data_IF_130333064731
#
_entry.id   IF_130333064731
#
_cell.length_a   1.000
_cell.length_b   1.000
_cell.length_c   1.000
_cell.angle_alpha   90.00
_cell.angle_beta   90.00
_cell.angle_gamma   90.00
#
_symmetry.space_group_name_H-M   'P 1'
#
loop_
_entity.id
_entity.type
_entity.pdbx_description
1 polymer ?
#
# COMPACT_ATOMS: atom_id res chain seq x y z
N UNK A 1 -13.35 -11.91 9.69
CA UNK A 1 -12.21 -10.43 9.27
C UNK A 1 -13.04 -9.30 8.91
N UNK A 2 -12.78 -8.40 10.11
CA UNK A 2 -13.25 -6.76 10.05
C UNK A 2 -13.21 -6.75 8.95
N UNK A 3 -14.31 -5.44 7.89
CA UNK A 3 -14.26 -4.82 7.14
C UNK A 3 -13.76 -3.29 7.56
N UNK A 4 -12.50 -2.91 7.03
CA UNK A 4 -12.12 -1.09 7.07
C UNK A 4 -13.05 -0.22 6.14
N UNK A 5 -13.62 0.76 6.60
CA UNK A 5 -14.54 1.74 6.03
C UNK A 5 -13.69 2.74 5.89
N UNK A 6 -12.76 3.34 6.18
CA UNK A 6 -12.27 3.95 6.33
C UNK A 6 -10.41 4.66 6.92
N UNK A 7 -10.34 5.43 6.00
CA UNK A 7 -8.44 5.83 6.54
C UNK A 7 -7.70 5.45 5.01
N UNK A 8 -6.22 5.33 5.28
CA UNK A 8 -5.25 5.11 3.94
C UNK A 8 -4.68 4.53 4.46
N UNK A 9 -4.29 3.25 3.34
CA UNK A 9 -3.69 2.20 3.22
C UNK A 9 -2.13 2.21 2.12
N UNK A 10 -1.57 1.82 3.04
CA UNK A 10 0.03 1.54 1.78
C UNK A 10 0.12 0.56 1.59
N UNK A 11 0.78 0.24 0.41
CA UNK A 11 1.37 -1.11 -0.57
C UNK A 11 2.92 -0.69 -1.26
N UNK A 12 3.69 -1.89 -0.70
CA UNK A 12 5.04 -1.49 -1.45
C UNK A 12 5.22 -2.36 -2.71
N UNK A 13 5.62 -1.38 -3.54
CA UNK A 13 6.00 -1.37 -4.86
C UNK A 13 7.52 -1.65 -5.09
N UNK A 14 7.46 -3.06 -5.72
CA UNK A 14 8.66 -3.23 -5.93
C UNK A 14 9.46 -2.74 -7.15
N UNK A 15 10.65 -2.64 -7.29
CA UNK A 15 10.91 -1.62 -8.74
C UNK A 15 10.58 -1.98 -10.20
N UNK A 16 10.52 -3.28 -9.91
CA UNK A 16 10.09 -3.73 -11.66
C UNK A 16 8.22 -3.68 -11.57
N UNK A 17 7.78 -2.97 -10.71
CA UNK A 17 6.19 -2.65 -11.02
C UNK A 17 6.20 -1.12 -10.62
N UNK A 18 7.29 -0.24 -11.42
CA UNK A 18 7.92 1.24 -11.10
C UNK A 18 7.88 1.32 -12.12
N UNK A 19 7.35 2.63 -13.10
CA UNK A 19 7.96 3.54 -14.20
C UNK A 19 8.28 5.23 -13.30
N UNK A 20 9.98 5.36 -13.94
CA UNK A 20 10.26 6.33 -13.01
C UNK A 20 10.22 6.91 -11.75
N UNK A 21 9.89 5.83 -10.97
CA UNK A 21 9.28 5.73 -9.59
C UNK A 21 7.72 5.83 -9.24
N UNK A 22 6.81 6.29 -10.13
CA UNK A 22 5.57 5.91 -10.15
C UNK A 22 4.74 4.52 -10.10
N UNK A 23 4.39 3.99 -9.34
CA UNK A 23 3.67 2.88 -9.69
C UNK A 23 2.55 2.66 -10.84
N UNK A 24 3.18 0.92 -11.67
CA UNK A 24 2.02 0.65 -12.85
C UNK A 24 1.14 0.39 -12.29
N UNK A 25 0.24 0.01 -12.85
CA UNK A 25 -1.08 -1.32 -13.25
C UNK A 25 -0.39 -2.45 -11.98
N UNK A 26 0.51 -2.81 -12.84
CA UNK A 26 1.29 -4.45 -11.96
C UNK A 26 1.78 -4.54 -10.73
N UNK A 27 2.06 -3.19 -10.23
CA UNK A 27 2.20 -3.21 -8.58
C UNK A 27 0.98 -3.38 -7.98
N UNK A 28 -0.60 -3.35 -8.71
CA UNK A 28 -1.66 -3.92 -7.32
C UNK A 28 -2.38 -5.06 -8.27
N UNK A 29 -1.81 -6.00 -8.61
CA UNK A 29 -2.17 -7.09 -8.96
C UNK A 29 -1.93 -7.82 -7.77
N UNK A 30 -2.81 -9.06 -7.66
CA UNK A 30 -2.81 -10.50 -7.00
C UNK A 30 -1.60 -11.64 -7.11
N UNK A 31 -1.37 -11.60 -6.28
CA UNK A 31 -0.21 -13.12 -6.41
C UNK A 31 -1.27 -13.97 -6.79
N UNK A 32 -0.93 -14.88 -7.88
CA UNK A 32 -1.45 -15.93 -8.17
C UNK A 32 -2.13 -16.77 -7.46
N UNK A 33 -1.52 -17.11 -6.13
CA UNK A 33 -1.65 -17.75 -5.23
C UNK A 33 -2.48 -17.32 -3.78
N UNK A 34 -2.49 -15.55 -4.08
CA UNK A 34 -3.41 -14.65 -3.11
C UNK A 34 -4.96 -14.38 -3.52
N UNK A 35 -5.85 -14.43 -2.78
CA UNK A 35 -7.29 -14.07 -2.96
C UNK A 35 -7.02 -13.01 -2.66
N UNK A 36 -6.33 -11.92 -2.20
CA UNK A 36 -6.43 -10.94 -2.20
C UNK A 36 -5.48 -9.81 -2.05
N UNK A 37 -5.12 -8.49 -2.43
CA UNK A 37 -3.81 -7.35 -2.70
C UNK A 37 -3.64 -7.48 -1.34
N UNK A 38 -2.50 -7.52 -0.86
CA UNK A 38 -1.86 -7.66 0.38
C UNK A 38 -1.77 -5.69 0.77
N UNK A 39 -2.28 -5.33 1.85
CA UNK A 39 -1.51 -3.68 1.70
C UNK A 39 -1.34 -3.30 3.58
N UNK A 40 -1.08 -2.44 4.07
CA UNK A 40 -1.05 -2.05 5.16
C UNK A 40 -1.81 -0.81 5.66
N UNK A 41 -2.73 -0.55 6.81
CA UNK A 41 -3.66 0.50 7.49
C UNK A 41 -2.29 1.27 7.57
N UNK A 42 -2.00 1.96 7.33
CA UNK A 42 -1.28 3.74 7.43
C UNK A 42 -1.31 4.22 9.26
N UNK A 43 -2.26 4.41 9.02
CA UNK A 43 -2.85 5.14 10.71
C UNK A 43 -2.55 3.82 11.71
N UNK A 44 -2.48 2.85 11.97
CA UNK A 44 -2.40 2.02 13.11
C UNK A 44 -1.53 2.21 13.71
N UNK A 45 -0.25 2.97 13.02
CA UNK A 45 0.60 3.20 14.34
C UNK A 45 0.72 4.51 15.31
N UNK A 46 -0.04 5.46 14.46
CA UNK A 46 -1.01 6.91 15.26
C UNK A 46 0.49 7.66 15.31
N UNK A 47 1.18 7.42 14.34
CA UNK A 47 2.16 9.03 13.96
C UNK A 47 1.42 10.39 13.50
N UNK A 48 2.30 11.49 14.04
CA UNK A 48 1.88 12.88 13.64
C UNK A 48 2.06 12.57 11.94
N UNK A 49 2.71 12.15 11.34
CA UNK A 49 3.15 12.44 10.32
C UNK A 49 2.86 11.70 8.94
N UNK A 50 1.89 11.17 7.79
CA UNK A 50 2.16 9.85 6.71
C UNK A 50 3.25 9.16 6.81
N UNK A 51 5.06 10.34 6.34
CA UNK A 51 6.02 9.63 6.27
C UNK A 51 6.18 8.94 7.49
N UNK A 52 6.16 9.20 8.77
CA UNK A 52 6.61 8.41 9.98
C UNK A 52 5.53 7.33 9.81
N UNK A 53 4.73 6.97 9.89
CA UNK A 53 3.91 6.08 9.49
C UNK A 53 4.19 4.86 8.62
N UNK A 54 4.44 5.40 7.02
CA UNK A 54 5.26 5.12 6.78
C UNK A 54 6.56 4.07 6.69
N UNK A 55 7.29 4.89 7.50
CA UNK A 55 8.88 4.40 8.08
C UNK A 55 8.25 2.93 9.12
N UNK A 56 7.15 3.32 10.01
CA UNK A 56 6.56 2.52 10.53
C UNK A 56 6.61 0.59 10.23
N UNK A 57 5.88 1.25 8.89
CA UNK A 57 5.28 0.00 8.08
C UNK A 57 6.28 -0.71 7.62
N UNK A 58 7.06 0.15 6.79
CA UNK A 58 8.73 -0.33 6.61
C UNK A 58 9.15 -1.04 7.60
N UNK A 59 8.92 -0.54 8.96
CA UNK A 59 10.23 -1.48 9.63
C UNK A 59 8.93 -2.93 10.18
N UNK A 60 7.57 -2.75 10.04
CA UNK A 60 7.00 -3.93 10.52
C UNK A 60 7.01 -5.18 9.20
N UNK A 61 7.19 -4.89 8.11
CA UNK A 61 7.66 -5.31 7.15
C UNK A 61 8.70 -6.23 6.85
N UNK A 62 9.68 -5.05 7.64
CA UNK A 62 11.60 -5.64 7.89
C UNK A 62 11.88 -7.29 9.07
N UNK A 63 10.62 -6.88 10.13
CA UNK A 63 10.83 -7.30 11.04
C UNK A 63 10.08 -8.75 10.88
N UNK A 64 9.11 -8.83 9.91
CA UNK A 64 8.32 -9.88 9.48
C UNK A 64 9.30 -10.85 7.83
N UNK A 65 10.59 -10.53 7.73
CA UNK A 65 11.69 -10.99 6.99
C UNK A 65 11.18 -10.62 5.74
N UNK A 66 10.21 -9.12 5.23
CA UNK A 66 10.32 -9.28 3.77
C UNK A 66 11.38 -7.79 4.00
N UNK A 67 12.37 -7.80 2.87
CA UNK A 67 13.36 -6.83 1.97
C UNK A 67 12.72 -5.68 1.52
N UNK A 68 12.43 -4.36 1.55
CA UNK A 68 12.24 -3.19 0.59
C UNK A 68 13.48 -2.84 0.24
N UNK A 69 13.57 -3.36 -1.11
CA UNK A 69 14.49 -2.74 -2.08
C UNK A 69 14.59 -1.41 -2.12
N UNK A 70 15.80 -0.81 -2.10
CA UNK A 70 16.05 0.98 -2.01
C UNK A 70 14.96 1.11 -3.62
N UNK A 71 15.03 0.59 -4.47
CA UNK A 71 14.57 1.47 -5.43
C UNK A 71 12.95 1.38 -5.52
N UNK A 72 12.40 0.92 -4.87
CA UNK A 72 11.00 0.58 -4.49
C UNK A 72 10.37 1.82 -3.84
N UNK A 73 8.95 1.72 -3.88
CA UNK A 73 8.45 2.75 -3.27
C UNK A 73 6.91 2.21 -2.75
N UNK A 74 6.71 2.93 -1.63
CA UNK A 74 5.54 2.95 -0.92
C UNK A 74 4.00 3.72 -1.66
N UNK A 75 3.01 3.29 -2.20
CA UNK A 75 1.98 4.00 -2.81
C UNK A 75 1.17 3.91 -1.46
N UNK A 76 0.09 5.27 -1.46
CA UNK A 76 -1.09 5.39 -0.52
C UNK A 76 -2.38 5.45 -1.23
N UNK A 77 -2.84 4.90 -0.73
CA UNK A 77 -4.52 4.74 -1.65
C UNK A 77 -5.47 5.40 -0.45
N UNK A 78 -6.66 5.75 -0.40
CA UNK A 78 -7.78 6.22 0.30
C UNK A 78 -8.53 5.37 0.59
N UNK A 79 -9.06 4.19 1.55
CA UNK A 79 -10.18 3.20 1.48
C UNK A 79 -11.74 3.54 1.15
N UNK A 80 -12.00 4.90 1.03
CA UNK A 80 -13.27 5.27 0.97
C UNK A 80 -12.90 6.17 -0.55
N UNK A 81 -12.58 6.56 -0.65
CA UNK A 81 -11.91 7.42 -2.24
C UNK A 81 -11.98 6.10 -3.69
N UNK A 82 -11.06 5.14 -3.14
CA UNK A 82 -11.00 4.18 -3.74
C UNK A 82 -12.03 3.09 -4.22
N UNK A 83 -12.82 2.65 -3.00
CA UNK A 83 -14.26 1.89 -3.24
C UNK A 83 -15.52 2.83 -4.15
N UNK A 84 -15.14 3.93 -4.02
CA UNK A 84 -16.24 5.29 -4.66
C UNK A 84 -16.02 5.22 -6.07
N UNK A 85 -14.71 5.34 -6.25
CA UNK A 85 -14.14 5.79 -7.70
C UNK A 85 -14.53 4.22 -8.96
N UNK A 86 -14.16 2.58 -7.63
CA UNK A 86 -13.97 1.45 -8.84
C UNK A 86 -15.57 1.50 -8.77
N UNK A 87 -16.32 1.89 -8.02
CA UNK A 87 -17.50 1.70 -8.32
C UNK A 87 -18.78 2.41 -9.29
N UNK A 88 -18.25 3.88 -9.09
CA UNK A 88 -18.26 4.64 -10.18
C UNK A 88 -18.03 4.39 -11.82
N UNK A 89 -16.59 3.46 -11.81
CA UNK A 89 -16.22 3.17 -13.10
C UNK A 89 -16.77 2.32 -13.53
N UNK A 90 -17.08 0.70 -13.15
CA UNK A 90 -17.32 -0.68 -13.43
C UNK A 90 -18.28 -1.15 -12.50
N UNK A 91 -19.55 -0.20 -11.66
CA UNK A 91 -20.25 -0.93 -10.91
C UNK A 91 -19.63 -1.79 -10.03
N UNK A 92 -18.43 -2.35 -9.55
CA UNK A 92 -18.09 -3.20 -8.15
C UNK A 92 -17.83 -3.04 -7.42
N UNK A 93 -17.63 -3.32 -6.28
CA UNK A 93 -17.64 -3.49 -5.03
C UNK A 93 -16.35 -4.02 -4.41
N UNK A 94 -15.27 -3.37 -3.90
CA UNK A 94 -14.01 -3.43 -3.02
C UNK A 94 -14.31 -3.91 -1.94
N UNK A 95 -13.32 -4.41 -1.10
CA UNK A 95 -13.37 -4.49 0.45
C UNK A 95 -11.93 -4.72 0.84
N UNK A 96 -11.69 -3.80 2.09
CA UNK A 96 -10.66 -3.86 2.90
C UNK A 96 -10.85 -4.13 4.04
N UNK A 97 -10.54 -5.49 4.27
CA UNK A 97 -10.46 -6.23 5.69
C UNK A 97 -9.07 -6.78 5.96
N UNK A 98 -9.38 -6.54 7.52
CA UNK A 98 -7.90 -6.78 8.49
C UNK A 98 -7.72 -8.25 8.42
N UNK A 99 -6.41 -8.73 8.05
CA UNK A 99 -5.94 -9.64 8.43
C UNK A 99 -4.90 -9.71 9.30
N UNK A 100 -3.93 -8.81 9.82
CA UNK A 100 -3.45 -9.02 11.32
C UNK A 100 -2.80 -7.86 10.95
N UNK A 101 -3.33 -6.50 11.70
CA UNK A 101 -3.26 -5.18 11.55
C UNK A 101 -1.73 -5.16 12.12
N UNK A 102 -1.00 -4.12 11.49
CA UNK A 102 -1.26 -3.44 10.25
C UNK A 102 -2.12 -4.00 9.05
N UNK A 103 -1.49 -5.42 8.96
CA UNK A 103 -1.44 -6.14 7.67
C UNK A 103 -3.06 -6.47 7.21
N UNK A 104 -3.40 -5.93 6.13
CA UNK A 104 -4.44 -5.78 5.68
C UNK A 104 -4.90 -6.67 4.19
N UNK A 105 -5.72 -7.02 3.35
CA UNK A 105 -6.47 -7.16 2.06
C UNK A 105 -7.67 -6.70 1.75
N UNK A 106 -7.26 -6.16 0.29
CA UNK A 106 -8.28 -5.91 -0.96
C UNK A 106 -8.75 -6.78 -1.58
N UNK A 107 -10.26 -6.90 -1.20
CA UNK A 107 -10.94 -8.30 -2.04
C UNK A 107 -11.52 -7.76 -2.97
N UNK A 108 -12.08 -8.31 -4.08
CA UNK A 108 -13.09 -8.17 -5.29
C UNK A 108 -12.92 -9.57 -5.64
N UNK A 109 -14.37 -9.65 -6.72
CA UNK A 109 -14.49 -10.41 -7.60
C UNK A 109 -14.34 -10.60 -9.00
N UNK A 110 -13.84 -9.11 -9.46
CA UNK A 110 -13.79 -8.62 -10.83
C UNK A 110 -12.39 -8.98 -11.25
N UNK A 111 -11.98 -8.93 -12.41
CA UNK A 111 -10.55 -9.03 -13.26
C UNK A 111 -9.62 -8.11 -12.91
N UNK A 112 -8.95 -8.64 -12.43
CA UNK A 112 -7.41 -8.49 -11.33
C UNK A 112 -6.98 -7.08 -12.34
N UNK A 113 -6.40 -7.50 -13.35
CA UNK A 113 -6.08 -6.92 -14.25
C UNK A 113 -6.61 -5.19 -14.28
N UNK A 114 -8.35 -5.04 -14.78
CA UNK A 114 -9.17 -4.19 -14.70
C UNK A 114 -9.00 -3.44 -12.76
N UNK A 115 -8.83 -4.39 -12.14
CA UNK A 115 -8.97 -3.53 -10.50
C UNK A 115 -7.59 -2.87 -10.30
N UNK A 116 -6.69 -3.64 -10.61
CA UNK A 116 -5.17 -3.24 -10.09
C UNK A 116 -4.71 -1.66 -11.33
N UNK A 117 -5.65 -1.73 -12.52
CA UNK A 117 -5.10 -0.54 -13.31
C UNK A 117 -6.43 0.63 -12.42
N UNK A 118 -7.18 0.34 -11.97
CA UNK A 118 -8.02 1.49 -11.22
C UNK A 118 -7.73 1.78 -9.96
N UNK A 119 -7.01 0.61 -9.26
CA UNK A 119 -6.10 1.47 -7.58
C UNK A 119 -5.04 2.09 -8.27
N UNK A 120 -4.19 1.87 -9.04
CA UNK A 120 -2.99 2.66 -9.77
C UNK A 120 -3.77 4.27 -9.94
N UNK A 121 -4.74 4.30 -10.44
CA UNK A 121 -5.21 5.59 -10.70
C UNK A 121 -5.85 6.19 -9.29
N UNK A 122 -6.17 5.68 -8.16
CA UNK A 122 -6.41 6.02 -7.25
C UNK A 122 -5.19 6.35 -6.38
N UNK A 123 -4.00 6.47 -6.82
CA UNK A 123 -2.63 6.84 -5.98
C UNK A 123 -2.66 8.46 -5.49
N UNK A 124 -2.78 8.41 -4.20
CA UNK A 124 -2.62 9.87 -4.03
C UNK A 124 -1.23 10.36 -3.91
N UNK A 125 -0.64 9.25 -3.32
CA UNK A 125 1.01 9.73 -2.38
C UNK A 125 1.19 8.44 -3.11
N UNK A 126 3.39 8.86 -2.84
CA UNK A 126 4.48 7.72 -3.14
C UNK A 126 5.69 8.16 -2.84
N UNK A 127 5.98 7.09 -1.70
CA UNK A 127 7.27 7.29 -1.32
C UNK A 127 9.02 6.69 -1.34
N UNK A 128 9.21 6.81 -2.25
CA UNK A 128 10.74 5.79 -2.58
C UNK A 128 11.00 5.60 -1.03
N UNK A 129 11.93 4.44 -1.25
CA UNK A 129 12.36 3.60 -0.20
C UNK A 129 13.65 4.73 0.47
N UNK A 130 14.34 4.40 -0.84
CA UNK A 130 15.55 5.86 -0.50
C UNK A 130 15.64 7.07 0.21
N UNK A 131 13.99 7.41 0.43
CA UNK A 131 13.87 8.74 1.09
C UNK A 131 13.27 8.50 2.58
N UNK A 132 13.23 7.18 2.88
CA UNK A 132 12.82 6.47 4.19
C UNK A 132 14.23 6.21 4.93
N UNK A 133 15.30 6.16 4.60
CA UNK A 133 16.40 5.72 5.32
C UNK A 133 16.25 7.07 5.98
N UNK A 134 16.56 6.98 7.58
CA UNK A 134 16.76 8.27 8.56
C UNK A 134 18.51 7.94 8.42
N UNK A 135 19.05 9.65 8.47
CA UNK A 135 20.13 9.54 8.62
C UNK A 135 20.64 8.96 10.03
N UNK A 136 20.84 7.86 9.92
CA UNK A 136 21.55 7.58 11.40
C UNK A 136 21.98 8.74 12.18
N UNK A 137 21.55 9.04 13.02
CA UNK A 137 22.29 9.49 14.52
C UNK A 137 23.89 9.66 14.60
N UNK A 138 24.01 11.27 14.23
CA UNK A 138 25.19 11.97 14.94
C UNK A 138 24.74 11.48 16.41
N UNK A 139 26.23 10.34 16.44
CA UNK A 139 26.56 10.38 17.54
C UNK A 139 27.49 12.26 18.21
N UNK A 140 26.70 12.78 19.24
CA UNK A 140 27.35 13.76 19.47
C UNK A 140 28.40 13.45 20.27
N UNK A 141 29.70 13.74 19.86
CA UNK A 141 31.02 13.35 20.24
C UNK A 141 30.94 14.57 21.22
#
# INVERSE_FOLDING_TARGET
MTEIQTGDVTRYCKPSNLENGIPKSSAFERRSNENYLSVYLLDFFGKITELENIREVKAYMEQKRFTCKPNGSFAIINIQQSKEYIFEEISSEIFYREKNLPHCGIFHEDDDLLIAKLLTECVQNNYPVINLIEKGSMNQV
#
